data_IF_286299790957
#
_entry.id   IF_286299790957
#
_cell.length_a   1.000
_cell.length_b   1.000
_cell.length_c   1.000
_cell.angle_alpha   90.00
_cell.angle_beta   90.00
_cell.angle_gamma   90.00
#
_symmetry.space_group_name_H-M   'P 1'
#
loop_
_entity.id
_entity.type
_entity.pdbx_description
1 polymer ?
#
# COMPACT_ATOMS: atom_id res chain seq x y z
N UNK A 1 -6.57 -0.09 13.63
CA UNK A 1 -4.97 -0.24 13.84
C UNK A 1 -4.37 -0.79 12.99
N UNK A 2 -3.12 -0.29 12.26
CA UNK A 2 -2.46 -1.26 11.38
C UNK A 2 -1.64 -2.38 12.06
N UNK A 3 -1.36 -3.07 11.56
CA UNK A 3 -0.86 -4.38 12.34
C UNK A 3 1.00 -4.12 12.32
N UNK A 4 1.49 -4.39 13.16
CA UNK A 4 2.83 -4.81 13.10
C UNK A 4 3.74 -5.88 11.60
N UNK A 5 2.72 -6.25 11.13
CA UNK A 5 3.04 -7.17 9.73
C UNK A 5 2.89 -6.40 8.85
N UNK A 6 1.72 -5.51 8.54
CA UNK A 6 1.21 -4.63 7.61
C UNK A 6 3.10 -3.43 7.44
N UNK A 7 2.82 -3.16 8.65
CA UNK A 7 4.41 -1.71 8.70
C UNK A 7 5.92 -3.17 8.04
N UNK A 8 5.71 -4.59 8.71
CA UNK A 8 6.48 -5.07 7.87
C UNK A 8 7.15 -5.24 6.57
N UNK A 9 5.67 -5.30 5.77
CA UNK A 9 5.49 -5.44 4.63
C UNK A 9 6.45 -4.34 3.63
N UNK A 10 6.09 -3.21 4.24
CA UNK A 10 6.80 -1.65 3.16
C UNK A 10 8.07 -2.17 3.87
N UNK A 11 8.55 -2.73 4.86
CA UNK A 11 10.16 -2.69 4.76
C UNK A 11 11.00 -3.52 4.01
N UNK A 12 9.63 -4.35 3.90
CA UNK A 12 10.36 -5.52 2.77
C UNK A 12 10.43 -5.13 1.29
N UNK A 13 9.27 -4.34 1.14
CA UNK A 13 9.25 -4.25 0.06
C UNK A 13 10.55 -2.54 -0.55
N UNK A 14 10.32 -2.39 0.43
CA UNK A 14 11.68 -0.81 0.26
C UNK A 14 13.15 -1.38 -0.10
N UNK A 15 13.25 -2.77 0.93
CA UNK A 15 14.34 -3.17 0.87
C UNK A 15 14.41 -4.30 -0.83
N UNK A 16 13.86 -4.91 -0.71
CA UNK A 16 13.46 -5.33 -2.20
C UNK A 16 14.16 -4.41 -2.91
N UNK A 17 13.42 -3.47 -3.28
CA UNK A 17 13.39 -2.43 -4.50
C UNK A 17 14.61 -1.46 -4.39
N UNK A 18 14.67 -1.23 -2.98
CA UNK A 18 15.70 0.09 -2.37
C UNK A 18 14.81 1.43 -2.36
N UNK A 19 14.90 1.79 -0.71
CA UNK A 19 14.01 3.02 -0.40
C UNK A 19 13.91 4.14 -1.49
N UNK A 20 14.82 4.66 -2.09
CA UNK A 20 14.50 5.85 -2.78
C UNK A 20 13.39 5.32 -3.77
N UNK A 21 13.90 4.67 -4.79
CA UNK A 21 12.55 3.73 -6.19
C UNK A 21 11.32 3.54 -4.92
N UNK A 22 11.27 2.94 -3.99
CA UNK A 22 9.79 2.65 -3.01
C UNK A 22 9.67 4.09 -2.97
N UNK A 23 10.15 5.07 -2.37
CA UNK A 23 9.35 6.08 -1.67
C UNK A 23 8.71 7.07 -2.82
N UNK A 24 9.87 7.16 -3.99
CA UNK A 24 9.15 7.43 -5.32
C UNK A 24 8.11 7.23 -5.91
N UNK A 25 7.34 5.79 -5.76
CA UNK A 25 6.81 5.14 -5.82
C UNK A 25 5.65 4.76 -5.14
N UNK A 26 5.76 5.08 -4.00
CA UNK A 26 4.72 5.27 -3.47
C UNK A 26 4.32 7.06 -3.04
N UNK A 27 5.10 8.14 -3.59
CA UNK A 27 4.49 9.13 -3.54
C UNK A 27 3.71 9.77 -4.66
N UNK A 28 4.24 8.78 -5.77
CA UNK A 28 4.06 9.19 -6.79
C UNK A 28 2.26 8.82 -7.45
N UNK A 29 1.54 9.70 -7.72
CA UNK A 29 2.05 10.74 -9.01
C UNK A 29 2.84 12.17 -8.00
N UNK A 30 2.20 12.34 -6.94
CA UNK A 30 2.15 13.91 -5.88
C UNK A 30 3.14 14.33 -5.73
N UNK A 31 4.20 13.83 -6.15
CA UNK A 31 5.74 13.97 -6.05
C UNK A 31 6.28 14.80 -7.56
N UNK A 32 5.37 14.69 -8.03
CA UNK A 32 5.86 15.04 -9.60
C UNK A 32 5.40 17.19 -9.11
N UNK A 33 4.48 17.23 -8.21
CA UNK A 33 4.12 18.66 -7.81
C UNK A 33 6.04 19.41 -7.00
N UNK A 34 6.64 18.74 -7.18
CA UNK A 34 7.95 19.42 -6.81
C UNK A 34 8.50 20.13 -8.17
N UNK A 35 8.06 19.53 -8.95
CA UNK A 35 8.00 20.40 -10.41
C UNK A 35 7.78 21.87 -10.59
N UNK A 36 7.05 22.35 -9.29
CA UNK A 36 7.02 23.95 -9.46
C UNK A 36 8.59 24.68 -9.04
N UNK A 37 8.89 23.81 -8.62
CA UNK A 37 10.57 24.73 -8.17
C UNK A 37 11.33 24.85 -9.22
N UNK A 38 10.83 24.44 -10.42
CA UNK A 38 11.28 24.79 -11.87
C UNK A 38 10.95 25.94 -12.65
N UNK A 39 10.26 27.09 -11.37
CA UNK A 39 10.01 27.92 -11.84
C UNK A 39 11.19 29.45 -12.24
N UNK A 40 12.08 29.08 -12.25
CA UNK A 40 13.24 29.98 -12.21
C UNK A 40 13.73 29.49 -14.06
N UNK A 41 12.88 28.62 -14.36
CA UNK A 41 13.19 28.25 -15.70
C UNK A 41 12.02 27.76 -16.53
N UNK A 42 10.65 27.60 -16.38
CA UNK A 42 10.08 27.47 -16.94
C UNK A 42 8.89 28.02 -16.65
N UNK A 43 9.22 29.44 -15.39
CA UNK A 43 8.37 30.46 -15.61
C UNK A 43 6.85 29.66 -15.12
N UNK A 44 5.76 30.60 -15.76
CA UNK A 44 4.46 30.71 -15.09
C UNK A 44 4.05 28.96 -15.20
N UNK A 45 4.41 28.35 -16.51
CA UNK A 45 4.12 26.93 -16.85
C UNK A 45 4.50 25.85 -15.94
N UNK A 46 5.73 26.26 -14.77
CA UNK A 46 5.58 25.54 -13.80
C UNK A 46 4.50 25.14 -12.42
N UNK A 47 3.71 26.36 -12.36
CA UNK A 47 2.63 26.04 -11.73
C UNK A 47 1.58 24.76 -11.98
N UNK A 48 1.99 24.54 -13.01
CA UNK A 48 0.41 23.40 -13.68
C UNK A 48 1.77 21.78 -12.84
N UNK A 49 2.76 21.94 -12.04
CA UNK A 49 2.71 20.69 -11.61
C UNK A 49 2.40 20.44 -10.39
N UNK A 50 1.19 22.10 -9.96
CA UNK A 50 0.57 21.85 -8.71
C UNK A 50 -0.30 21.16 -9.05
N UNK A 51 -0.86 20.76 -10.18
CA UNK A 51 -2.28 20.01 -10.73
C UNK A 51 -2.04 18.35 -9.85
N UNK A 52 -0.62 18.01 -9.89
CA UNK A 52 -0.07 17.13 -9.04
C UNK A 52 -0.72 16.66 -7.40
N UNK A 53 -0.86 17.90 -7.04
CA UNK A 53 -1.64 17.70 -5.68
C UNK A 53 -2.86 17.71 -5.47
N UNK A 54 -3.80 17.38 -6.53
CA UNK A 54 -5.16 16.61 -6.74
C UNK A 54 -5.27 15.42 -6.75
N UNK A 55 -5.95 14.65 -6.20
CA UNK A 55 -6.46 13.22 -5.54
C UNK A 55 -6.55 12.93 -6.57
N UNK A 56 -4.96 12.52 -7.58
CA UNK A 56 -4.65 11.18 -9.02
C UNK A 56 -4.86 10.01 -8.51
N UNK A 57 -5.33 9.37 -8.65
CA UNK A 57 -5.32 7.64 -8.27
C UNK A 57 -3.51 7.49 -8.56
N UNK A 58 -2.75 6.86 -7.51
CA UNK A 58 -1.46 6.44 -7.22
C UNK A 58 -1.37 4.74 -7.30
N UNK A 59 -1.10 4.12 -8.45
CA UNK A 59 -1.43 2.67 -8.43
C UNK A 59 -0.36 1.67 -8.38
N UNK A 60 0.99 2.51 -7.92
CA UNK A 60 2.24 1.92 -7.64
C UNK A 60 1.75 1.93 -5.85
N UNK A 61 1.45 2.84 -5.12
CA UNK A 61 1.51 2.82 -3.73
C UNK A 61 -0.08 1.63 -3.95
N UNK A 62 -1.50 2.58 -4.30
CA UNK A 62 -2.23 1.24 -4.31
C UNK A 62 -1.57 -0.18 -4.18
N UNK A 63 -0.76 -0.75 -4.85
CA UNK A 63 -0.42 -1.90 -5.19
C UNK A 63 0.62 -2.29 -4.05
N UNK A 64 1.75 -1.17 -3.09
CA UNK A 64 1.95 -1.48 -1.67
C UNK A 64 0.83 -1.97 -0.58
N UNK A 65 0.04 -1.01 -0.70
CA UNK A 65 -1.20 -1.08 0.05
C UNK A 65 -1.59 -2.25 0.42
N UNK A 66 -1.80 -2.96 -0.93
CA UNK A 66 -2.84 -3.80 -1.43
C UNK A 66 -1.86 -4.94 -0.76
N UNK A 67 -0.62 -5.19 -1.01
CA UNK A 67 0.12 -6.80 -0.47
C UNK A 67 0.18 -6.29 1.05
N UNK A 68 0.02 -5.23 1.77
CA UNK A 68 0.45 -5.35 2.92
C UNK A 68 -1.20 -4.98 3.60
N UNK A 69 -2.03 -5.14 2.90
CA UNK A 69 -3.35 -5.36 3.44
C UNK A 69 -4.11 -6.63 3.85
N UNK A 70 -3.33 -7.53 2.47
CA UNK A 70 -3.72 -8.81 2.50
C UNK A 70 -2.82 -9.67 3.72
N UNK A 71 -1.77 -9.42 3.76
CA UNK A 71 -0.48 -10.36 4.94
C UNK A 71 -2.21 -9.86 6.39
N UNK A 72 -2.41 -8.78 6.56
CA UNK A 72 -3.68 -7.80 7.34
C UNK A 72 -4.19 -9.02 7.51
N UNK A 73 -5.16 -9.30 6.31
CA UNK A 73 -7.03 -10.29 6.25
C UNK A 73 -5.96 -11.79 6.68
N UNK A 74 -5.36 -11.91 6.53
CA UNK A 74 -4.39 -13.58 6.92
C UNK A 74 -3.95 -13.58 8.82
N UNK A 75 -3.42 -13.04 9.29
CA UNK A 75 -3.45 -12.31 10.53
C UNK A 75 -5.17 -11.96 11.30
N UNK A 76 -5.95 -12.27 10.79
CA UNK A 76 -7.18 -12.10 11.21
C UNK A 76 -7.89 -13.76 10.94
N UNK A 77 -9.00 -13.44 12.04
CA UNK A 77 -9.91 -14.78 12.07
C UNK A 77 -10.43 -14.71 10.57
N UNK A 78 -10.92 -15.72 10.27
CA UNK A 78 -11.61 -16.44 8.50
C UNK A 78 -12.91 -15.75 8.63
N UNK A 79 -13.91 -15.67 9.99
CA UNK A 79 -14.92 -14.88 10.26
C UNK A 79 -14.95 -13.41 10.11
N UNK A 80 -13.26 -12.83 10.71
CA UNK A 80 -13.52 -10.75 10.35
C UNK A 80 -12.66 -10.36 8.76
N UNK A 81 -12.77 -11.37 8.01
CA UNK A 81 -11.72 -11.26 7.11
C UNK A 81 -12.33 -10.03 5.85
N UNK A 82 -13.94 -10.39 5.78
CA UNK A 82 -14.70 -9.78 4.92
C UNK A 82 -14.67 -8.38 5.65
N UNK A 83 -14.63 -8.14 7.04
CA UNK A 83 -14.59 -6.73 7.77
C UNK A 83 -13.46 -6.21 7.36
N UNK A 84 -12.31 -6.45 7.03
CA UNK A 84 -11.20 -6.61 7.13
C UNK A 84 -11.17 -5.76 5.78
N UNK A 85 -10.89 -6.40 5.05
CA UNK A 85 -11.33 -6.47 3.46
C UNK A 85 -12.24 -5.03 2.87
N UNK A 86 -13.68 -5.17 3.66
CA UNK A 86 -14.44 -3.69 3.31
C UNK A 86 -13.46 -2.39 4.03
N UNK A 87 -13.25 -2.66 5.20
CA UNK A 87 -12.26 -1.76 5.82
C UNK A 87 -11.09 -1.13 4.39
N UNK A 88 -10.49 -1.89 4.57
CA UNK A 88 -9.19 -1.60 3.17
C UNK A 88 -9.71 -0.99 2.48
N UNK A 89 -10.66 -1.32 1.65
CA UNK A 89 -11.22 -1.22 0.41
C UNK A 89 -11.73 0.64 0.70
N UNK A 90 -12.03 1.14 1.39
CA UNK A 90 -13.12 2.25 2.26
C UNK A 90 -11.62 3.30 2.56
N UNK A 91 -10.70 2.43 3.22
CA UNK A 91 -9.22 3.32 3.26
C UNK A 91 -9.01 4.20 1.91
N UNK A 92 -8.85 3.19 0.34
CA UNK A 92 -8.39 3.58 -0.52
C UNK A 92 -8.81 4.43 -1.07
N UNK A 93 -10.43 4.50 -0.97
CA UNK A 93 -11.01 5.21 -1.48
C UNK A 93 -11.05 6.84 -0.78
N UNK A 94 -10.97 6.16 0.66
CA UNK A 94 -11.19 7.46 1.96
C UNK A 94 -10.13 8.85 1.34
N UNK A 95 -10.42 9.91 1.88
CA UNK A 95 -9.25 10.82 2.27
C UNK A 95 -8.09 10.89 2.99
N UNK A 96 -8.10 10.02 4.09
CA UNK A 96 -6.58 9.22 4.75
C UNK A 96 -5.78 8.97 3.95
N UNK A 97 -6.32 8.53 2.78
CA UNK A 97 -5.46 7.79 1.34
C UNK A 97 -5.33 8.94 0.70
N UNK A 98 -5.83 9.97 0.78
CA UNK A 98 -5.17 11.00 -0.67
C UNK A 98 -6.37 10.37 -2.08
N UNK A 99 -7.37 9.45 -1.55
CA UNK A 99 -8.52 8.15 -2.45
C UNK A 99 -7.20 8.02 -3.58
N UNK A 100 -6.25 7.28 -2.91
CA UNK A 100 -5.09 6.84 -3.88
C UNK A 100 -5.37 6.02 -4.75
N UNK A 101 -6.80 5.35 -4.37
CA UNK A 101 -7.44 4.43 -5.70
C UNK A 101 -8.89 4.26 -5.39
N UNK A 102 -9.93 4.76 -6.43
CA UNK A 102 -11.24 5.21 -5.98
C UNK A 102 -12.05 3.87 -6.94
N UNK A 103 -11.56 2.51 -6.90
CA UNK A 103 -11.42 1.73 -7.48
C UNK A 103 -11.83 0.29 -6.93
N UNK A 104 -12.95 0.01 -6.10
CA UNK A 104 -13.33 -0.57 -4.89
C UNK A 104 -13.24 -2.19 -5.69
N UNK A 105 -13.76 -2.37 -6.76
CA UNK A 105 -13.58 -4.01 -7.44
C UNK A 105 -12.33 -4.30 -7.60
N UNK A 106 -11.24 -3.21 -8.30
CA UNK A 106 -10.29 -3.61 -8.62
C UNK A 106 -9.29 -3.63 -7.23
N UNK A 107 -9.65 -2.86 -6.22
CA UNK A 107 -8.75 -2.76 -4.72
C UNK A 107 -9.31 -4.21 -4.57
N UNK A 108 -10.48 -4.85 -3.99
CA UNK A 108 -10.54 -5.83 -3.63
C UNK A 108 -10.25 -7.06 -4.17
N UNK A 109 -10.16 -7.12 -5.55
CA UNK A 109 -9.51 -8.10 -6.28
C UNK A 109 -7.68 -8.03 -6.28
N UNK A 110 -7.34 -6.62 -6.12
CA UNK A 110 -5.26 -6.80 -6.25
C UNK A 110 -5.15 -7.06 -4.60
N UNK A 111 -6.22 -7.49 -3.47
CA UNK A 111 -5.94 -7.62 -1.88
C UNK A 111 -5.81 -9.27 -2.08
N UNK A 112 -6.88 -9.63 -2.60
CA UNK A 112 -7.76 -10.95 -2.67
C UNK A 112 -6.42 -11.53 -3.46
N UNK A 113 -5.98 -11.20 -4.57
CA UNK A 113 -4.62 -11.80 -5.17
C UNK A 113 -3.45 -12.06 -4.41
N UNK A 114 -3.56 -10.99 -4.12
CA UNK A 114 -2.58 -11.27 -2.92
C UNK A 114 -2.21 -11.94 -1.72
N UNK A 115 -3.45 -11.94 -1.56
CA UNK A 115 -3.65 -13.21 0.08
C UNK A 115 -3.72 -14.35 -0.85
N UNK A 116 -3.93 -15.12 -1.66
CA UNK A 116 -3.78 -15.99 -2.80
C UNK A 116 -2.28 -16.56 -2.57
N UNK A 117 -1.38 -15.35 -3.07
CA UNK A 117 -0.11 -15.61 -3.51
C UNK A 117 0.68 -15.65 -2.03
N UNK A 118 0.29 -15.25 -1.07
CA UNK A 118 0.90 -15.71 0.17
C UNK A 118 0.27 -16.95 0.58
N UNK A 119 -1.21 -17.28 0.81
CA UNK A 119 -1.45 -18.69 0.91
C UNK A 119 -0.89 -19.67 -0.05
N UNK A 120 -0.32 -19.84 -1.39
CA UNK A 120 -0.03 -20.49 -1.64
C UNK A 120 1.70 -20.54 -1.76
N UNK A 121 2.27 -19.72 -1.15
CA UNK A 121 3.84 -19.67 -0.84
C UNK A 121 4.44 -19.05 -2.05
N UNK A 122 3.42 -18.17 -3.20
CA UNK A 122 4.24 -18.03 -4.17
C UNK A 122 5.08 -16.85 -3.78
N UNK A 123 4.61 -15.55 -2.43
CA UNK A 123 5.22 -15.17 -2.16
C UNK A 123 6.29 -15.16 -0.97
N UNK A 124 6.97 -16.02 -0.99
CA UNK A 124 7.83 -16.67 0.40
C UNK A 124 8.16 -15.12 1.40
N UNK A 125 8.23 -13.96 1.13
CA UNK A 125 9.04 -13.38 1.72
C UNK A 125 7.96 -12.61 2.89
N UNK A 126 6.55 -12.43 2.66
CA UNK A 126 5.38 -12.35 3.01
C UNK A 126 4.81 -13.38 4.16
N UNK A 127 4.84 -14.49 3.56
CA UNK A 127 4.71 -15.84 4.07
C UNK A 127 5.64 -16.15 5.78
N UNK A 128 6.71 -15.87 5.17
CA UNK A 128 7.86 -15.76 6.43
C UNK A 128 7.27 -14.86 6.97
N UNK A 129 7.10 -13.29 6.88
CA UNK A 129 6.32 -12.61 8.41
C UNK A 129 5.04 -12.93 8.59
N UNK A 130 4.56 -13.89 8.09
CA UNK A 130 3.00 -14.31 8.50
C UNK A 130 3.60 -15.67 9.85
N UNK A 131 4.64 -16.76 9.37
CA UNK A 131 4.88 -17.07 10.21
C UNK A 131 5.73 -16.95 11.83
N UNK A 132 6.55 -15.74 11.72
CA UNK A 132 7.15 -15.37 12.31
C UNK A 132 5.64 -14.53 13.81
N UNK A 133 4.82 -14.07 13.04
CA UNK A 133 3.74 -13.37 13.80
C UNK A 133 3.37 -14.29 14.36
N UNK A 134 2.79 -15.16 13.91
CA UNK A 134 1.81 -16.22 14.11
C UNK A 134 3.09 -16.74 15.31
N UNK A 135 3.78 -17.30 15.25
CA UNK A 135 5.04 -17.70 16.27
C UNK A 135 4.92 -16.87 17.87
N UNK A 136 5.21 -15.39 17.23
CA UNK A 136 4.92 -14.47 18.28
C UNK A 136 3.64 -14.88 19.06
N UNK A 137 2.59 -14.87 18.82
CA UNK A 137 1.40 -14.47 19.05
C UNK A 137 1.30 -16.05 20.16
N UNK A 138 1.84 -16.82 19.35
CA UNK A 138 1.46 -18.46 20.29
C UNK A 138 2.46 -18.18 21.50
N UNK A 139 3.85 -17.54 21.45
CA UNK A 139 4.73 -17.45 22.58
C UNK A 139 4.26 -16.63 23.84
N UNK A 140 3.14 -15.83 23.84
CA UNK A 140 2.77 -14.92 24.55
C UNK A 140 1.83 -15.38 24.80
N UNK A 141 0.67 -16.34 24.48
CA UNK A 141 -0.79 -16.68 25.40
C UNK A 141 -0.08 -17.64 26.24
#
# INVERSE_FOLDING_TARGET
MQTLAHEAVHLIDAEKISWPIFAMGYLFPQILSLGVFSFPWLGPWALLFLLFLLPIPSPFRARFESRAYALDLLTHRPESRDQVLFHAVEQFQGWNYYKMYPFPDACSEQIQYWEQAIENGTEQSLLNVLLVYEWVLETQS
#
